data_IF_540241661941
#
_entry.id   IF_540241661941
#
_cell.length_a   1.000
_cell.length_b   1.000
_cell.length_c   1.000
_cell.angle_alpha   90.00
_cell.angle_beta   90.00
_cell.angle_gamma   90.00
#
_symmetry.space_group_name_H-M   'P 1'
#
loop_
_entity.id
_entity.type
_entity.pdbx_description
1 polymer ?
#
# COMPACT_ATOMS: atom_id res chain seq x y z
N UNK A 1 -18.20 -2.92 -26.53
CA UNK A 1 -18.82 -1.58 -27.06
C UNK A 1 -19.01 -0.61 -26.07
N UNK A 2 -19.12 -0.82 -25.25
CA UNK A 2 -19.77 -0.29 -23.67
C UNK A 2 -18.34 0.91 -23.00
N UNK A 3 -17.28 0.05 -23.04
CA UNK A 3 -15.93 1.28 -22.85
C UNK A 3 -16.02 2.34 -23.36
N UNK A 4 -16.01 2.02 -24.77
CA UNK A 4 -15.73 3.36 -25.89
C UNK A 4 -17.19 4.40 -25.39
N UNK A 5 -18.24 4.17 -25.20
CA UNK A 5 -19.54 4.67 -25.00
C UNK A 5 -19.05 5.44 -23.37
N UNK A 6 -18.50 5.14 -22.23
CA UNK A 6 -18.11 5.82 -21.28
C UNK A 6 -17.18 6.31 -21.43
N UNK A 7 -16.53 6.78 -22.33
CA UNK A 7 -14.87 7.59 -22.69
C UNK A 7 -15.17 8.52 -23.60
N UNK A 8 -16.66 8.15 -24.25
CA UNK A 8 -17.00 9.61 -25.06
C UNK A 8 -18.07 10.06 -24.29
N UNK A 9 -18.57 9.97 -23.22
CA UNK A 9 -19.57 10.63 -21.81
C UNK A 9 -18.82 11.01 -20.99
N UNK A 10 -17.41 11.15 -20.91
CA UNK A 10 -16.59 11.58 -20.08
C UNK A 10 -16.75 10.64 -18.48
N UNK A 11 -17.24 9.43 -18.65
CA UNK A 11 -17.75 9.39 -17.32
C UNK A 11 -16.83 9.02 -16.44
N UNK A 12 -16.05 9.42 -15.12
CA UNK A 12 -15.55 8.54 -14.25
C UNK A 12 -15.76 7.91 -13.29
N UNK A 13 -15.02 6.41 -14.27
CA UNK A 13 -15.05 5.45 -13.52
C UNK A 13 -14.35 5.35 -12.05
N UNK A 14 -14.89 4.61 -10.82
CA UNK A 14 -14.22 4.90 -9.91
C UNK A 14 -13.20 3.94 -10.09
N UNK A 15 -12.11 4.80 -9.80
CA UNK A 15 -10.51 4.33 -9.61
C UNK A 15 -10.99 2.87 -8.49
N UNK A 16 -10.85 1.51 -8.50
CA UNK A 16 -10.97 0.67 -7.68
C UNK A 16 -9.46 -0.12 -7.31
N UNK A 17 -8.66 0.90 -7.85
CA UNK A 17 -7.33 0.57 -7.60
C UNK A 17 -6.49 1.15 -6.96
N UNK A 18 -7.39 1.84 -6.21
CA UNK A 18 -6.32 2.29 -4.71
C UNK A 18 -6.35 1.82 -3.26
N UNK A 19 -4.79 1.46 -2.94
CA UNK A 19 -4.58 0.64 -1.52
C UNK A 19 -5.16 1.60 -0.34
N UNK A 20 -5.30 0.88 0.40
CA UNK A 20 -5.76 1.83 1.57
C UNK A 20 -4.54 1.93 2.68
N UNK A 21 -3.97 0.99 2.61
CA UNK A 21 -2.36 1.37 3.64
C UNK A 21 -1.35 0.40 2.93
N UNK A 22 -0.29 1.34 3.10
CA UNK A 22 1.04 0.48 2.79
C UNK A 22 1.87 0.75 4.44
N UNK A 23 2.42 -0.43 4.04
CA UNK A 23 3.28 -0.64 5.25
C UNK A 23 4.99 -0.45 4.91
N UNK A 24 5.74 0.58 5.29
CA UNK A 24 7.15 0.89 5.08
C UNK A 24 7.98 0.27 6.65
N UNK A 25 8.40 -1.01 6.11
CA UNK A 25 9.63 -1.06 7.44
C UNK A 25 11.14 -0.68 6.81
N UNK A 26 11.87 -0.03 8.40
CA UNK A 26 13.29 0.42 8.37
C UNK A 26 13.90 -0.36 8.96
N UNK A 27 14.35 -1.09 8.45
CA UNK A 27 15.88 -1.50 9.35
C UNK A 27 15.09 -3.36 9.16
N UNK A 28 16.12 -4.02 9.07
CA UNK A 28 16.08 -5.67 8.44
C UNK A 28 14.90 -6.53 9.34
N UNK A 29 15.05 -5.89 10.70
CA UNK A 29 14.11 -7.07 12.00
C UNK A 29 12.80 -6.26 11.45
N UNK A 30 12.24 -5.41 10.66
CA UNK A 30 10.80 -4.85 10.84
C UNK A 30 10.11 -6.02 9.75
N UNK A 31 11.09 -6.81 9.20
CA UNK A 31 10.20 -7.89 8.07
C UNK A 31 9.03 -8.46 8.39
N UNK A 32 9.21 -8.81 9.61
CA UNK A 32 7.84 -10.13 9.97
C UNK A 32 6.96 -9.19 10.63
N UNK A 33 7.12 -8.08 11.65
CA UNK A 33 5.93 -7.33 11.95
C UNK A 33 5.08 -6.21 10.87
N UNK A 34 5.87 -5.79 9.56
CA UNK A 34 5.00 -6.05 8.72
C UNK A 34 4.50 -6.44 8.24
N UNK A 35 5.11 -8.05 8.08
CA UNK A 35 3.80 -8.93 7.58
C UNK A 35 2.94 -8.97 8.38
N UNK A 36 2.82 -9.00 9.56
CA UNK A 36 1.79 -9.16 10.75
C UNK A 36 0.64 -7.98 10.66
N UNK A 37 1.09 -6.89 10.42
CA UNK A 37 0.29 -5.86 10.04
C UNK A 37 -0.43 -5.89 8.90
N UNK A 38 0.33 -5.88 7.97
CA UNK A 38 -0.50 -6.37 6.45
C UNK A 38 -1.20 -7.68 6.26
N UNK A 39 -1.13 -8.76 7.23
CA UNK A 39 -1.90 -9.92 7.38
C UNK A 39 -3.21 -9.46 7.99
N UNK A 40 -2.92 -8.88 9.19
CA UNK A 40 -4.44 -8.40 10.16
C UNK A 40 -5.19 -7.10 9.39
N UNK A 41 -4.50 -6.01 8.39
CA UNK A 41 -5.33 -5.39 8.01
C UNK A 41 -6.49 -5.89 6.91
N UNK A 42 -5.58 -7.00 6.00
CA UNK A 42 -6.40 -7.77 4.90
C UNK A 42 -7.33 -8.58 5.77
N UNK A 43 -7.01 -9.44 6.74
CA UNK A 43 -8.14 -9.88 7.40
C UNK A 43 -9.44 -9.15 7.48
N UNK A 44 -8.91 -7.62 8.33
CA UNK A 44 -9.96 -7.03 8.26
C UNK A 44 -11.31 -6.11 7.15
N UNK A 45 -10.47 -6.57 5.88
CA UNK A 45 -10.90 -6.68 4.63
C UNK A 45 -10.15 -4.53 4.24
N UNK A 46 -9.22 -4.09 4.61
CA UNK A 46 -8.45 -3.62 4.17
C UNK A 46 -7.65 -3.79 2.64
N UNK A 47 -7.14 -2.99 1.95
CA UNK A 47 -6.42 -2.89 0.77
C UNK A 47 -5.39 -2.67 1.04
N UNK A 48 -4.28 -3.71 1.75
CA UNK A 48 -2.97 -3.80 2.40
C UNK A 48 -1.56 -4.16 1.75
N UNK A 49 -0.75 -3.42 1.61
CA UNK A 49 0.55 -3.81 1.05
C UNK A 49 1.69 -3.41 1.47
N UNK A 50 2.84 -4.16 1.47
CA UNK A 50 4.26 -3.72 1.96
C UNK A 50 5.18 -3.83 0.83
N UNK A 51 6.67 -3.28 1.42
CA UNK A 51 7.91 -3.77 0.96
C UNK A 51 8.27 -5.26 0.63
N UNK A 52 8.25 -6.11 -0.07
CA UNK A 52 8.80 -7.50 0.08
C UNK A 52 10.47 -7.08 -0.51
N UNK A 53 11.09 -6.20 -1.03
CA UNK A 53 12.42 -6.36 -1.21
C UNK A 53 13.72 -5.92 -0.74
N UNK A 54 13.26 -5.68 0.31
CA UNK A 54 14.44 -4.76 1.61
C UNK A 54 14.89 -3.38 1.17
N UNK A 55 14.07 -3.08 0.15
CA UNK A 55 14.35 -1.44 -0.66
C UNK A 55 14.49 -0.56 0.34
N UNK A 56 15.57 0.94 0.59
CA UNK A 56 15.73 1.87 1.36
C UNK A 56 13.91 2.43 1.50
N UNK A 57 14.04 2.67 2.73
CA UNK A 57 12.56 3.67 2.67
C UNK A 57 11.93 4.46 1.98
N UNK A 58 12.92 5.55 1.24
CA UNK A 58 12.64 6.32 -0.09
C UNK A 58 11.86 5.74 -1.05
N UNK A 59 12.29 4.49 -1.24
CA UNK A 59 11.82 3.43 -2.38
C UNK A 59 10.83 2.98 -1.89
N UNK A 60 10.59 2.39 -0.91
CA UNK A 60 9.26 2.23 -0.23
C UNK A 60 8.06 3.51 -0.44
N UNK A 61 8.23 4.68 0.57
CA UNK A 61 7.31 5.95 -0.16
C UNK A 61 7.16 5.87 -1.36
N UNK A 62 8.09 6.05 -2.36
CA UNK A 62 7.66 6.12 -3.86
C UNK A 62 6.56 5.04 -4.17
N UNK A 63 6.96 3.45 -3.63
CA UNK A 63 5.77 3.02 -4.23
C UNK A 63 4.46 2.86 -3.76
N UNK A 64 4.23 3.13 -2.25
CA UNK A 64 3.24 3.84 -1.62
C UNK A 64 2.68 5.01 -2.22
N UNK A 65 3.36 5.81 -3.22
CA UNK A 65 2.61 7.13 -3.45
C UNK A 65 2.34 6.44 -5.41
N UNK A 66 3.18 5.57 -5.63
CA UNK A 66 2.31 5.00 -7.43
C UNK A 66 1.58 4.59 -6.95
N UNK A 67 1.28 3.68 -5.79
CA UNK A 67 -0.16 2.82 -5.38
C UNK A 67 -1.62 3.59 -5.09
N UNK A 68 -0.83 5.20 -4.84
CA UNK A 68 -1.92 5.88 -4.51
C UNK A 68 -2.49 5.77 -3.03
N UNK A 69 -1.63 5.21 -2.03
CA UNK A 69 -2.25 4.72 -1.16
C UNK A 69 -2.48 6.08 0.12
N UNK A 70 -3.95 5.33 0.45
CA UNK A 70 -4.43 6.43 1.70
C UNK A 70 -3.18 6.71 2.37
N UNK A 71 -3.18 5.58 3.04
CA UNK A 71 -2.34 5.70 4.27
C UNK A 71 -1.08 4.76 4.30
N UNK A 72 0.00 5.51 4.82
CA UNK A 72 1.17 5.06 4.83
C UNK A 72 1.23 4.38 6.49
N UNK A 73 1.60 3.39 6.54
CA UNK A 73 2.21 2.91 8.55
C UNK A 73 3.57 2.75 8.41
N UNK A 74 4.73 3.44 9.09
CA UNK A 74 6.04 3.10 9.38
C UNK A 74 6.28 2.31 10.61
N UNK A 75 7.31 1.27 10.30
CA UNK A 75 7.29 0.60 11.42
C UNK A 75 8.97 0.79 11.34
N UNK A 76 9.57 1.35 12.47
CA UNK A 76 11.36 1.45 12.84
C UNK A 76 11.19 -0.20 14.01
N UNK A 77 13.13 0.04 13.63
CA UNK A 77 13.48 -0.93 15.17
C UNK A 77 13.12 -0.38 16.50
N UNK A 78 12.83 1.19 16.74
CA UNK A 78 12.69 1.81 17.85
C UNK A 78 11.48 1.23 18.40
N UNK A 79 10.13 1.50 17.21
CA UNK A 79 9.24 1.03 17.73
C UNK A 79 8.83 -0.81 17.80
N UNK A 80 10.30 -0.93 17.85
CA UNK A 80 9.56 -2.36 18.36
C UNK A 80 10.43 -2.96 19.49
N UNK A 81 10.69 -1.79 20.32
CA UNK A 81 11.22 -2.24 21.27
C UNK A 81 10.36 -1.56 22.85
#
# INVERSE_FOLDING_TARGET
RLLLLMNAQNVKLPVLDQLDVYVVGIGEQTSVETLQIVQALRADGFASDRNYLDRKPKAQFKTANKLNAQYTITIGETELK
#
